data_IF_803319173536
#
_entry.id   IF_803319173536
#
_cell.length_a   1.000
_cell.length_b   1.000
_cell.length_c   1.000
_cell.angle_alpha   90.00
_cell.angle_beta   90.00
_cell.angle_gamma   90.00
#
_symmetry.space_group_name_H-M   'P 1'
#
loop_
_entity.id
_entity.type
_entity.pdbx_description
1 polymer ?
#
# COMPACT_ATOMS: atom_id res chain seq x y z
N UNK A 1 -40.76 49.53 36.49
CA UNK A 1 -40.90 48.28 35.84
C UNK A 1 -39.52 47.71 35.65
N UNK A 2 -39.21 46.44 36.75
CA UNK A 2 -38.17 45.65 36.52
C UNK A 2 -37.96 44.56 35.58
N UNK A 3 -37.07 44.69 34.20
CA UNK A 3 -37.35 43.71 33.34
C UNK A 3 -36.78 42.31 34.29
N UNK A 4 -37.57 41.60 33.89
CA UNK A 4 -36.92 39.82 34.23
C UNK A 4 -35.92 39.24 33.41
N UNK A 5 -34.96 38.61 33.94
CA UNK A 5 -34.14 37.98 33.23
C UNK A 5 -34.55 36.33 32.96
N UNK A 6 -34.80 35.94 31.97
CA UNK A 6 -35.01 34.31 32.16
C UNK A 6 -33.60 33.93 31.44
N UNK A 7 -33.49 32.95 32.63
CA UNK A 7 -32.20 32.14 32.48
C UNK A 7 -32.88 30.63 32.02
N UNK A 8 -31.67 30.48 30.47
CA UNK A 8 -32.20 29.24 29.86
C UNK A 8 -31.26 28.55 30.68
N UNK A 9 -31.54 27.25 31.37
CA UNK A 9 -31.00 26.09 31.34
C UNK A 9 -30.65 25.62 30.56
N UNK A 10 -29.49 24.98 29.84
CA UNK A 10 -28.91 24.07 28.49
C UNK A 10 -28.86 22.88 29.71
N UNK A 11 -29.47 21.60 29.80
CA UNK A 11 -29.49 20.62 30.05
C UNK A 11 -28.63 20.04 28.65
N UNK A 12 -27.07 19.39 29.28
CA UNK A 12 -26.46 18.74 28.62
C UNK A 12 -27.30 16.70 28.82
N UNK A 13 -27.80 16.51 27.71
CA UNK A 13 -28.07 14.84 26.95
C UNK A 13 -26.70 14.44 27.21
N UNK A 14 -25.71 13.98 28.36
CA UNK A 14 -24.90 13.07 27.81
C UNK A 14 -25.52 11.51 27.47
N UNK A 15 -25.50 11.25 26.27
CA UNK A 15 -26.10 9.64 25.85
C UNK A 15 -24.64 8.80 26.23
N UNK A 16 -24.84 8.10 26.25
CA UNK A 16 -23.93 6.50 26.48
C UNK A 16 -23.63 6.05 25.16
N UNK A 17 -22.25 6.11 24.98
CA UNK A 17 -21.63 5.78 23.70
C UNK A 17 -21.57 3.49 24.00
N UNK A 18 -22.82 3.15 23.76
CA UNK A 18 -22.84 1.69 23.19
C UNK A 18 -21.72 0.91 22.27
N UNK A 19 -20.18 1.13 23.06
CA UNK A 19 -19.57 0.05 22.61
C UNK A 19 -20.75 -1.43 22.41
N UNK A 20 -20.67 -1.36 21.08
CA UNK A 20 -21.56 -2.62 20.69
C UNK A 20 -20.15 -3.94 20.82
N UNK A 21 -20.55 -4.83 21.70
CA UNK A 21 -19.28 -6.10 22.17
C UNK A 21 -19.54 -6.56 21.32
N UNK A 22 -18.55 -6.97 20.30
CA UNK A 22 -18.31 -8.39 19.90
C UNK A 22 -18.32 -9.69 20.56
N UNK A 23 -19.55 -10.52 20.93
CA UNK A 23 -19.77 -11.92 21.28
C UNK A 23 -19.86 -12.80 20.28
N UNK A 24 -18.60 -13.05 19.57
CA UNK A 24 -18.44 -14.58 19.33
C UNK A 24 -16.90 -14.85 19.47
N UNK A 25 -16.66 -16.28 20.24
CA UNK A 25 -15.40 -16.70 20.52
C UNK A 25 -14.94 -17.15 19.43
N UNK A 26 -13.57 -16.41 18.58
CA UNK A 26 -12.53 -16.91 17.82
C UNK A 26 -11.74 -15.71 18.13
N UNK A 27 -10.52 -16.19 18.98
CA UNK A 27 -9.71 -15.01 19.81
C UNK A 27 -8.86 -14.36 18.71
N UNK A 28 -9.05 -13.67 18.17
CA UNK A 28 -8.65 -12.83 17.16
C UNK A 28 -7.71 -11.61 18.36
N UNK A 29 -6.73 -11.46 18.61
CA UNK A 29 -5.86 -10.48 19.34
C UNK A 29 -6.34 -9.34 18.71
N UNK A 30 -7.57 -8.36 19.10
CA UNK A 30 -7.98 -7.20 18.44
C UNK A 30 -7.19 -6.70 19.03
N UNK A 31 -6.25 -6.14 19.52
CA UNK A 31 -4.78 -5.11 20.09
C UNK A 31 -4.78 -4.30 19.10
N UNK A 32 -5.32 -2.88 18.80
CA UNK A 32 -5.07 -1.89 17.86
C UNK A 32 -3.28 -1.65 18.35
N UNK A 33 -2.55 -1.84 16.94
CA UNK A 33 -1.30 -1.35 17.35
C UNK A 33 -1.07 -0.06 18.25
N UNK A 34 -0.28 -0.34 19.21
CA UNK A 34 0.51 0.49 19.52
C UNK A 34 0.86 1.89 18.93
N UNK A 35 0.69 3.09 18.92
CA UNK A 35 0.90 4.19 18.47
C UNK A 35 2.49 4.06 18.98
N UNK A 36 3.48 4.11 17.69
CA UNK A 36 4.56 3.81 17.70
C UNK A 36 5.64 2.47 17.39
N UNK A 37 4.59 1.60 17.29
CA UNK A 37 4.96 0.32 16.45
C UNK A 37 5.60 0.55 15.20
N UNK A 38 6.76 0.57 14.48
CA UNK A 38 7.12 0.48 13.10
C UNK A 38 6.37 -0.73 12.64
N UNK A 39 5.13 -0.28 12.05
CA UNK A 39 4.34 -0.78 10.78
C UNK A 39 4.74 -0.77 9.45
N UNK A 40 4.27 -1.95 8.64
CA UNK A 40 4.45 -1.34 7.30
C UNK A 40 3.49 -0.26 6.90
N UNK A 41 2.62 0.12 7.44
CA UNK A 41 1.67 0.71 7.12
C UNK A 41 1.87 2.26 7.38
N UNK A 42 2.82 2.45 8.39
CA UNK A 42 3.20 3.03 9.02
C UNK A 42 4.93 3.94 8.19
N UNK A 43 5.25 2.85 8.01
CA UNK A 43 6.67 2.57 6.87
C UNK A 43 5.98 3.02 5.37
N UNK A 44 5.11 2.73 4.61
CA UNK A 44 4.06 3.07 3.26
C UNK A 44 3.73 4.90 3.36
N UNK A 45 3.24 5.19 4.88
CA UNK A 45 2.82 6.75 4.91
C UNK A 45 4.08 7.81 5.37
N UNK A 46 5.21 6.93 5.73
CA UNK A 46 6.34 7.87 5.69
C UNK A 46 6.77 7.88 4.24
N UNK A 47 7.18 6.94 3.44
CA UNK A 47 7.78 7.35 2.12
C UNK A 47 6.70 8.18 1.20
N UNK A 48 5.92 8.17 1.33
CA UNK A 48 4.04 8.77 0.74
C UNK A 48 4.51 10.43 1.51
N UNK A 49 5.05 10.74 2.20
CA UNK A 49 5.48 12.00 3.02
C UNK A 49 6.42 12.53 2.09
N UNK A 50 7.52 11.95 2.09
CA UNK A 50 8.75 12.24 1.46
C UNK A 50 8.47 12.29 -0.08
N UNK A 51 7.56 11.45 -0.38
CA UNK A 51 7.70 11.63 -2.02
C UNK A 51 6.61 12.68 -2.16
N UNK A 52 5.68 13.07 -1.44
CA UNK A 52 5.15 14.13 -1.95
C UNK A 52 6.09 15.99 -1.27
N UNK A 53 6.58 15.56 -0.13
CA UNK A 53 8.06 16.72 -0.02
C UNK A 53 8.92 16.76 -1.27
N UNK A 54 8.98 15.70 -2.41
CA UNK A 54 10.12 15.93 -3.07
C UNK A 54 9.31 16.18 -4.71
N UNK A 55 8.46 16.10 -4.46
CA UNK A 55 7.32 16.40 -5.80
C UNK A 55 7.04 18.35 -5.44
N UNK A 56 6.66 18.73 -4.10
CA UNK A 56 6.70 20.27 -3.89
C UNK A 56 8.07 20.84 -3.91
N UNK A 57 8.79 20.30 -3.55
CA UNK A 57 10.37 21.07 -3.45
C UNK A 57 11.22 20.97 -4.65
N UNK A 58 11.03 20.05 -5.16
CA UNK A 58 11.91 19.23 -6.20
C UNK A 58 13.23 18.47 -5.66
N UNK A 59 13.69 17.70 -6.90
CA UNK A 59 14.46 16.91 -6.42
C UNK A 59 16.08 17.35 -5.54
N UNK A 60 16.66 18.67 -6.02
CA UNK A 60 17.84 18.85 -4.97
C UNK A 60 17.54 19.32 -3.39
N UNK A 61 16.29 19.90 -3.40
CA UNK A 61 15.57 20.36 -2.10
C UNK A 61 15.19 18.57 -1.36
N UNK A 62 14.54 17.84 -1.60
CA UNK A 62 14.50 16.78 -1.09
C UNK A 62 15.72 15.84 -0.71
N UNK A 63 16.87 15.68 -1.54
CA UNK A 63 17.77 15.32 -1.70
C UNK A 63 18.96 15.91 -0.85
N UNK A 64 19.00 16.97 -0.21
CA UNK A 64 19.22 17.73 0.96
C UNK A 64 18.91 17.20 2.03
N UNK A 65 17.27 17.38 2.19
CA UNK A 65 16.79 17.07 3.55
C UNK A 65 16.94 15.70 3.70
N UNK A 66 16.67 14.73 2.73
CA UNK A 66 16.96 13.02 2.73
C UNK A 66 17.85 12.93 3.48
N UNK A 67 19.18 13.78 3.14
CA UNK A 67 20.52 13.11 3.91
C UNK A 67 20.70 14.19 4.95
N UNK A 68 19.38 14.89 5.38
CA UNK A 68 20.06 15.19 6.77
C UNK A 68 19.54 14.74 8.07
N UNK A 69 20.96 14.48 9.08
CA UNK A 69 20.91 12.97 10.31
C UNK A 69 19.71 13.96 10.91
N UNK A 70 19.08 15.40 11.20
CA UNK A 70 18.74 15.55 11.90
C UNK A 70 17.01 16.16 11.50
N UNK A 71 16.90 15.97 9.91
CA UNK A 71 15.72 16.39 9.43
C UNK A 71 14.33 15.57 9.95
N UNK A 72 13.40 16.19 8.70
CA UNK A 72 11.99 15.55 9.27
C UNK A 72 11.66 13.86 8.74
N UNK A 73 13.07 13.44 8.01
CA UNK A 73 12.47 12.28 7.27
C UNK A 73 13.91 11.08 7.96
N UNK A 74 13.81 11.74 9.43
CA UNK A 74 14.44 10.69 10.30
C UNK A 74 13.75 10.80 11.44
N UNK A 75 12.51 9.15 11.83
CA UNK A 75 11.93 9.16 12.49
C UNK A 75 12.14 7.62 13.55
N UNK A 76 12.78 7.62 14.77
CA UNK A 76 13.62 6.62 15.29
C UNK A 76 14.81 5.66 14.22
N UNK A 77 14.55 4.85 13.97
CA UNK A 77 15.35 3.90 12.94
C UNK A 77 14.98 4.29 11.77
N UNK A 78 14.31 4.55 11.49
CA UNK A 78 13.34 5.23 9.74
C UNK A 78 14.01 6.34 9.27
N UNK A 79 14.37 5.80 8.04
CA UNK A 79 15.21 6.96 7.45
C UNK A 79 14.58 7.03 5.57
N UNK A 80 14.49 8.28 5.11
CA UNK A 80 14.69 8.20 3.47
C UNK A 80 16.10 7.90 2.91
N UNK A 81 16.06 6.47 1.95
CA UNK A 81 16.96 6.27 1.29
C UNK A 81 16.50 7.09 -0.09
N UNK A 82 17.48 7.25 -1.14
CA UNK A 82 17.47 7.61 -2.74
C UNK A 82 18.31 6.95 -3.58
N UNK A 83 17.97 6.03 -4.70
CA UNK A 83 18.84 5.85 -5.80
C UNK A 83 18.14 6.34 -7.01
N UNK A 84 19.25 6.26 -7.91
CA UNK A 84 18.71 6.18 -9.32
C UNK A 84 18.37 5.07 -9.68
N UNK A 85 18.54 4.78 -10.82
CA UNK A 85 18.07 3.53 -11.68
C UNK A 85 19.37 2.62 -12.33
N UNK A 86 20.33 3.66 -12.29
CA UNK A 86 21.52 2.76 -12.53
C UNK A 86 21.93 2.52 -11.18
N UNK A 87 21.65 2.40 -9.86
CA UNK A 87 21.99 2.37 -8.57
C UNK A 87 22.80 2.89 -7.94
N UNK A 88 23.12 4.48 -8.50
CA UNK A 88 23.62 5.17 -7.97
C UNK A 88 22.84 5.56 -6.74
N UNK A 89 23.73 5.79 -5.82
CA UNK A 89 23.30 6.45 -4.14
C UNK A 89 23.22 7.94 -4.30
N UNK A 90 21.94 8.57 -3.86
CA UNK A 90 21.36 10.07 -4.09
C UNK A 90 21.22 10.63 -2.41
N UNK A 91 20.50 9.60 -1.43
CA UNK A 91 20.70 9.98 -0.30
C UNK A 91 20.85 8.51 0.68
N UNK A 92 21.52 8.92 1.77
CA UNK A 92 21.48 7.80 2.71
C UNK A 92 22.50 8.56 3.74
N UNK A 93 21.69 9.15 4.99
CA UNK A 93 21.93 10.24 5.52
C UNK A 93 22.77 9.44 6.47
N UNK A 94 22.86 7.77 7.28
CA UNK A 94 23.60 7.48 8.05
C UNK A 94 24.87 6.70 7.79
N UNK A 95 24.76 7.01 6.53
CA UNK A 95 26.32 6.14 5.51
C UNK A 95 26.58 7.08 4.30
N UNK A 96 27.00 8.58 4.41
CA UNK A 96 26.80 9.67 3.62
C UNK A 96 28.39 9.38 2.92
N UNK A 97 29.35 8.53 2.84
CA UNK A 97 30.37 8.05 2.48
C UNK A 97 30.26 7.13 0.84
N UNK A 98 28.74 6.71 0.91
CA UNK A 98 28.52 5.78 -0.19
C UNK A 98 27.28 6.53 -1.09
N UNK A 99 27.01 8.16 -0.81
CA UNK A 99 26.79 8.63 -1.89
C UNK A 99 27.81 9.02 -3.06
N UNK A 100 26.93 9.02 -4.32
CA UNK A 100 27.83 8.98 -5.36
C UNK A 100 28.57 7.36 -5.78
N UNK A 101 28.11 6.44 -4.90
CA UNK A 101 28.99 5.11 -5.04
C UNK A 101 27.52 4.27 -5.81
N UNK A 102 27.73 3.52 -6.64
CA UNK A 102 26.97 2.83 -7.33
C UNK A 102 27.45 1.95 -6.84
N UNK A 103 25.89 1.41 -6.44
CA UNK A 103 25.63 -0.20 -5.34
C UNK A 103 24.55 -1.02 -6.03
N UNK A 104 24.55 -0.86 -7.57
CA UNK A 104 23.66 -1.99 -7.93
C UNK A 104 23.88 -3.42 -7.70
N UNK A 105 25.22 -3.95 -7.45
CA UNK A 105 25.35 -4.99 -7.33
C UNK A 105 25.96 -5.50 -6.19
N UNK A 106 25.29 -4.39 -4.91
CA UNK A 106 26.06 -5.05 -3.60
C UNK A 106 24.65 -5.89 -3.34
N UNK A 107 25.69 -6.82 -2.26
CA UNK A 107 24.53 -7.72 -1.68
C UNK A 107 24.89 -7.57 0.03
N UNK A 108 23.63 -8.62 0.25
CA UNK A 108 23.55 -8.32 2.08
C UNK A 108 24.16 -9.79 2.43
N UNK A 109 24.89 -10.03 3.74
CA UNK A 109 24.91 -10.80 4.01
C UNK A 109 24.92 -12.42 3.26
N UNK A 110 23.28 -12.36 3.19
CA UNK A 110 22.52 -13.60 3.02
C UNK A 110 22.89 -14.52 1.10
N UNK A 111 24.08 -12.97 0.59
CA UNK A 111 24.01 -12.95 -0.84
C UNK A 111 22.70 -12.42 -1.83
N UNK A 112 22.08 -11.67 -1.12
CA UNK A 112 20.95 -10.74 -2.24
C UNK A 112 21.23 -10.08 -2.48
N UNK A 113 20.77 -9.76 -3.68
CA UNK A 113 21.40 -8.37 -4.33
C UNK A 113 20.27 -7.07 -4.29
N UNK A 114 20.35 -6.71 -3.00
CA UNK A 114 19.08 -5.81 -2.17
C UNK A 114 18.80 -4.47 -3.52
N UNK A 115 19.86 -3.92 -3.81
CA UNK A 115 19.72 -2.59 -4.62
C UNK A 115 18.68 -2.62 -5.73
N UNK A 116 19.29 -3.94 -6.60
CA UNK A 116 18.66 -4.57 -7.69
C UNK A 116 17.43 -5.03 -7.72
N UNK A 117 17.07 -5.50 -6.12
CA UNK A 117 15.50 -5.97 -6.04
C UNK A 117 14.53 -4.49 -5.65
N UNK A 118 15.60 -3.40 -5.34
CA UNK A 118 14.14 -2.19 -4.90
C UNK A 118 14.22 -1.53 -6.25
N UNK A 119 15.57 -1.31 -7.17
CA UNK A 119 14.91 -0.84 -8.99
C UNK A 119 14.16 -1.98 -9.53
N UNK A 120 14.51 -3.35 -9.53
CA UNK A 120 13.30 -3.83 -9.52
C UNK A 120 11.71 -3.33 -9.43
N UNK A 121 11.67 -3.26 -8.21
CA UNK A 121 10.31 -3.09 -7.12
C UNK A 121 9.63 -1.70 -7.69
N UNK A 122 11.11 -0.50 -8.17
CA UNK A 122 10.38 0.87 -8.02
C UNK A 122 10.49 0.93 -9.74
N UNK A 123 10.77 0.11 -10.52
CA UNK A 123 10.49 0.09 -11.61
C UNK A 123 9.08 -0.41 -11.99
N UNK A 124 8.01 -1.48 -11.32
CA UNK A 124 7.28 -1.98 -11.15
C UNK A 124 6.30 -1.45 -10.33
N UNK A 125 6.19 -0.10 -10.27
CA UNK A 125 5.48 1.18 -9.59
C UNK A 125 5.55 1.57 -8.24
N UNK A 126 6.98 0.67 -7.17
CA UNK A 126 6.64 0.49 -5.82
C UNK A 126 6.38 -0.52 -5.28
N UNK A 127 6.84 -0.97 -4.01
CA UNK A 127 6.27 -2.36 -3.44
C UNK A 127 7.82 -2.14 -1.84
N UNK A 128 8.06 -3.68 -1.30
CA UNK A 128 8.51 -4.26 -0.42
C UNK A 128 10.04 -4.90 -0.97
N UNK A 129 10.90 -4.67 -0.37
CA UNK A 129 12.24 -5.23 -0.40
C UNK A 129 12.29 -6.06 1.22
N UNK A 130 12.73 -7.47 1.32
CA UNK A 130 13.22 -8.09 2.42
C UNK A 130 14.62 -8.15 2.73
N UNK A 131 15.66 -7.69 3.14
CA UNK A 131 17.09 -7.72 3.15
C UNK A 131 17.69 -7.78 4.24
N UNK A 132 19.12 -8.13 4.34
CA UNK A 132 19.85 -8.35 5.74
C UNK A 132 20.27 -6.74 5.53
N UNK A 133 20.50 -5.28 6.19
CA UNK A 133 21.32 -4.48 5.98
C UNK A 133 21.49 -3.66 7.96
N UNK A 134 22.46 -3.01 7.89
CA UNK A 134 23.10 -2.11 8.96
C UNK A 134 22.16 -1.40 9.82
N UNK A 135 21.69 -1.73 10.98
CA UNK A 135 20.95 -0.28 11.31
C UNK A 135 21.76 0.29 11.79
N UNK A 136 21.50 1.65 12.13
CA UNK A 136 22.44 2.74 12.44
C UNK A 136 21.51 3.50 13.79
N UNK A 137 20.42 2.80 14.40
CA UNK A 137 20.10 2.82 15.78
C UNK A 137 21.03 2.14 16.73
N UNK A 138 21.16 0.55 15.96
CA UNK A 138 21.65 -0.07 16.78
C UNK A 138 23.38 -0.30 16.39
N UNK A 139 23.87 0.70 16.62
CA UNK A 139 25.29 0.39 16.42
C UNK A 139 26.06 -0.16 15.24
N UNK A 140 25.15 -0.11 14.39
CA UNK A 140 25.30 -0.59 13.00
C UNK A 140 25.54 -2.25 12.84
N UNK A 141 24.36 -2.92 13.47
CA UNK A 141 24.68 -4.15 13.47
C UNK A 141 23.81 -4.66 12.75
N UNK A 142 24.16 -5.94 11.81
CA UNK A 142 23.08 -6.68 10.79
C UNK A 142 21.91 -7.08 11.26
N UNK A 143 21.04 -6.60 10.50
CA UNK A 143 19.21 -7.14 10.98
C UNK A 143 18.53 -7.68 10.01
N UNK A 144 17.96 -7.96 10.29
CA UNK A 144 16.75 -8.50 8.76
C UNK A 144 15.98 -6.63 8.61
N UNK A 145 16.21 -6.30 7.60
CA UNK A 145 14.96 -5.36 6.87
C UNK A 145 14.31 -5.23 5.82
N UNK A 146 12.68 -4.94 6.35
CA UNK A 146 11.93 -4.61 5.38
C UNK A 146 11.80 -3.12 4.82
N UNK A 147 11.90 -2.96 3.80
CA UNK A 147 12.06 -1.45 3.13
C UNK A 147 10.53 -1.51 2.29
N UNK A 148 10.05 -0.40 2.13
CA UNK A 148 9.07 0.13 1.31
C UNK A 148 10.09 0.74 -0.18
N UNK A 149 9.71 0.87 -0.99
CA UNK A 149 10.17 1.91 -2.15
C UNK A 149 9.46 2.21 -3.46
N UNK A 150 9.43 3.56 -3.52
CA UNK A 150 8.62 3.90 -4.45
C UNK A 150 9.38 5.09 -5.14
N UNK A 151 8.96 4.99 -6.80
CA UNK A 151 9.58 5.98 -8.10
C UNK A 151 9.05 7.24 -7.74
N UNK A 152 9.94 8.24 -8.23
CA UNK A 152 9.24 9.95 -7.73
C UNK A 152 8.97 10.18 -8.83
N UNK A 153 10.16 10.01 -9.61
CA UNK A 153 9.63 10.27 -11.68
C UNK A 153 10.95 9.02 -12.51
N UNK A 154 10.95 9.28 -13.68
CA UNK A 154 11.61 8.65 -14.31
C UNK A 154 13.43 7.97 -13.88
N UNK A 155 13.71 9.03 -13.67
CA UNK A 155 14.97 9.20 -12.69
C UNK A 155 15.74 8.66 -11.44
N UNK A 156 14.69 8.17 -10.69
CA UNK A 156 15.28 8.07 -9.25
C UNK A 156 13.87 7.89 -8.24
N UNK A 157 13.97 6.74 -7.77
CA UNK A 157 13.46 6.13 -6.28
C UNK A 157 13.74 6.64 -4.74
N UNK A 158 12.70 6.77 -4.03
CA UNK A 158 13.07 6.80 -2.53
C UNK A 158 12.52 5.53 -1.77
N UNK A 159 13.24 5.40 -0.49
CA UNK A 159 11.99 4.60 0.22
C UNK A 159 12.85 4.65 1.87
N UNK A 160 12.20 4.03 2.41
CA UNK A 160 12.58 3.54 3.75
C UNK A 160 12.53 2.05 4.17
N UNK A 161 12.97 1.81 5.46
CA UNK A 161 12.85 0.83 5.97
C UNK A 161 12.58 0.64 7.84
N UNK A 162 11.87 -0.79 7.79
CA UNK A 162 12.10 -0.76 9.62
C UNK A 162 12.94 -1.88 9.84
N UNK A 163 13.52 -1.83 10.92
CA UNK A 163 14.35 -3.46 11.51
C UNK A 163 13.79 -4.75 12.27
N UNK A 164 14.48 -5.82 11.94
CA UNK A 164 13.51 -7.01 12.68
C UNK A 164 12.17 -7.01 12.90
N UNK A 165 11.64 -6.73 11.01
CA UNK A 165 10.26 -7.01 10.90
C UNK A 165 9.50 -8.42 11.66
N UNK A 166 8.77 -8.50 12.01
CA UNK A 166 8.03 -10.05 12.62
C UNK A 166 8.15 -10.87 11.38
N UNK A 167 8.54 -12.43 11.54
CA UNK A 167 8.18 -13.43 10.62
C UNK A 167 7.45 -13.42 9.53
N UNK A 168 6.16 -13.34 10.48
CA UNK A 168 5.01 -13.27 10.19
C UNK A 168 4.45 -12.13 9.46
N UNK A 169 4.64 -10.79 9.79
CA UNK A 169 4.90 -9.56 9.00
C UNK A 169 4.38 -10.24 7.29
N UNK A 170 3.31 -10.04 7.02
CA UNK A 170 2.77 -10.29 5.68
C UNK A 170 3.39 -9.73 4.36
N UNK A 171 3.90 -9.35 4.60
CA UNK A 171 4.69 -8.99 3.19
C UNK A 171 6.12 -9.12 3.15
N UNK A 172 5.45 -11.23 2.89
CA UNK A 172 6.96 -12.03 2.62
C UNK A 172 6.58 -11.87 1.35
N UNK A 173 7.84 -11.90 0.29
CA UNK A 173 7.71 -12.12 -1.13
C UNK A 173 7.24 -10.93 -2.22
N UNK A 174 7.73 -10.02 -1.90
CA UNK A 174 6.70 -8.39 -2.65
C UNK A 174 7.82 -8.13 -4.19
N UNK A 175 8.23 -9.63 -4.57
CA UNK A 175 8.42 -9.67 -6.00
C UNK A 175 7.70 -9.83 -6.60
N UNK A 176 6.15 -9.94 -6.12
CA UNK A 176 5.46 -11.22 -7.04
C UNK A 176 5.69 -11.40 -8.37
N UNK A 177 5.37 -12.53 -9.21
CA UNK A 177 6.00 -12.99 -9.94
C UNK A 177 5.47 -11.83 -11.37
N UNK A 178 7.02 -11.47 -11.90
CA UNK A 178 6.58 -10.43 -13.22
C UNK A 178 5.45 -10.61 -14.16
N UNK A 179 4.91 -11.86 -14.60
CA UNK A 179 4.16 -12.51 -14.87
C UNK A 179 2.84 -12.14 -14.23
N UNK A 180 2.33 -12.53 -12.92
CA UNK A 180 1.18 -12.13 -11.84
C UNK A 180 1.07 -10.40 -12.34
N UNK A 181 2.17 -9.55 -12.15
CA UNK A 181 2.17 -7.96 -12.29
C UNK A 181 1.64 -7.93 -13.37
N UNK A 182 2.15 -8.43 -14.82
CA UNK A 182 1.93 -7.99 -15.90
C UNK A 182 0.19 -8.22 -16.05
N UNK A 183 0.27 -9.78 -16.12
CA UNK A 183 -1.46 -10.01 -15.99
C UNK A 183 -2.52 -9.21 -15.18
N UNK A 184 -2.39 -8.47 -13.94
CA UNK A 184 -2.64 -7.59 -13.10
C UNK A 184 -3.17 -6.55 -14.05
N UNK A 185 -2.41 -6.05 -14.03
CA UNK A 185 -2.06 -4.72 -15.00
C UNK A 185 -2.97 -4.66 -16.56
N UNK A 186 -2.87 -5.87 -16.89
CA UNK A 186 -3.90 -6.06 -18.38
C UNK A 186 -4.98 -6.23 -17.98
N UNK A 187 -5.29 -6.70 -17.07
CA UNK A 187 -6.93 -6.95 -16.68
C UNK A 187 -7.42 -6.11 -16.21
N UNK A 188 -6.47 -4.69 -14.98
CA UNK A 188 -7.17 -3.62 -14.67
C UNK A 188 -7.27 -2.51 -16.09
N UNK A 189 -6.35 -2.64 -17.21
CA UNK A 189 -6.46 -1.92 -18.40
C UNK A 189 -7.66 -2.43 -19.13
N UNK A 190 -8.10 -3.90 -19.29
CA UNK A 190 -9.35 -4.22 -20.02
C UNK A 190 -10.35 -3.45 -19.52
N UNK A 191 -10.39 -3.46 -17.91
CA UNK A 191 -11.78 -2.95 -17.29
C UNK A 191 -11.91 -1.34 -17.78
N UNK A 192 -10.68 -0.89 -17.90
CA UNK A 192 -10.80 0.71 -18.16
C UNK A 192 -11.05 1.17 -20.21
N UNK A 193 -10.66 0.30 -20.40
CA UNK A 193 -10.88 0.23 -21.80
C UNK A 193 -12.48 -0.39 -21.87
N UNK A 194 -13.03 -1.15 -21.01
CA UNK A 194 -14.33 -0.98 -21.18
C UNK A 194 -15.33 -0.06 -21.07
N UNK A 195 -14.69 0.47 -19.36
CA UNK A 195 -15.32 1.59 -18.76
C UNK A 195 -15.83 2.83 -19.72
N UNK A 196 -14.31 3.47 -20.65
CA UNK A 196 -13.72 3.79 -21.73
C UNK A 196 -15.44 3.94 -22.49
N UNK A 197 -15.48 2.55 -23.21
CA UNK A 197 -16.59 2.15 -24.28
C UNK A 197 -17.91 2.26 -24.32
N UNK A 198 -18.00 1.88 -22.77
CA UNK A 198 -19.64 1.83 -22.10
C UNK A 198 -19.58 2.67 -21.25
N UNK A 199 -19.48 3.56 -20.71
CA UNK A 199 -19.35 4.38 -19.92
C UNK A 199 -19.70 4.00 -18.30
N UNK A 200 -19.34 5.32 -17.36
CA UNK A 200 -18.85 4.89 -16.05
C UNK A 200 -20.26 3.81 -15.78
N UNK A 201 -21.44 3.92 -15.77
CA UNK A 201 -23.36 3.21 -15.37
C UNK A 201 -22.83 2.26 -15.61
N UNK A 202 -22.37 1.90 -16.91
CA UNK A 202 -22.82 0.64 -17.44
C UNK A 202 -21.87 -0.49 -17.15
N UNK A 203 -20.11 0.00 -17.05
CA UNK A 203 -18.83 -0.30 -16.29
C UNK A 203 -19.10 -0.99 -14.81
N UNK A 204 -19.52 0.18 -13.86
CA UNK A 204 -19.92 0.07 -12.35
C UNK A 204 -21.10 -1.43 -12.48
N UNK A 205 -22.10 -1.39 -13.42
CA UNK A 205 -23.06 -2.37 -13.37
C UNK A 205 -22.36 -3.78 -13.95
N UNK A 206 -21.64 -4.09 -14.76
CA UNK A 206 -20.82 -5.62 -14.89
C UNK A 206 -19.88 -5.62 -14.21
N UNK A 207 -18.87 -4.41 -13.44
CA UNK A 207 -18.38 -4.89 -12.05
C UNK A 207 -18.77 -5.12 -11.09
N UNK A 208 -19.96 -5.36 -10.86
CA UNK A 208 -20.98 -5.77 -9.66
C UNK A 208 -21.37 -7.09 -9.78
N UNK A 209 -21.42 -7.59 -10.95
CA UNK A 209 -22.50 -9.01 -11.95
C UNK A 209 -21.09 -9.45 -11.11
N UNK A 210 -21.61 -10.35 -10.29
CA UNK A 210 -20.46 -11.44 -9.62
C UNK A 210 -20.53 -12.62 -10.45
N UNK A 211 -21.05 -12.83 -11.71
CA UNK A 211 -20.86 -13.96 -13.05
C UNK A 211 -20.54 -13.27 -14.12
N UNK A 212 -20.29 -11.84 -14.07
CA UNK A 212 -19.98 -11.09 -15.47
C UNK A 212 -17.86 -11.28 -15.64
N UNK A 213 -18.00 -10.41 -16.91
CA UNK A 213 -16.58 -10.78 -17.51
C UNK A 213 -15.55 -10.41 -16.67
N UNK A 214 -15.48 -9.82 -15.25
CA UNK A 214 -14.46 -9.00 -14.46
C UNK A 214 -14.35 -9.57 -13.22
N UNK A 215 -15.36 -10.55 -13.31
CA UNK A 215 -15.23 -11.79 -12.15
C UNK A 215 -14.35 -13.16 -12.46
N UNK A 216 -13.44 -13.71 -12.11
CA UNK A 216 -12.40 -14.64 -12.69
C UNK A 216 -12.10 -15.26 -10.88
N UNK A 217 -13.32 -15.63 -10.44
CA UNK A 217 -12.76 -16.83 -8.89
C UNK A 217 -12.81 -15.40 -7.87
N UNK A 218 -11.16 -15.61 -7.36
CA UNK A 218 -10.85 -14.15 -6.55
C UNK A 218 -10.38 -12.99 -7.07
N UNK A 219 -10.12 -13.28 -8.64
CA UNK A 219 -9.48 -12.35 -9.22
C UNK A 219 -10.86 -11.39 -9.65
N UNK A 220 -10.73 -9.93 -9.53
CA UNK A 220 -12.46 -9.15 -9.61
C UNK A 220 -11.68 -7.57 -9.89
N UNK A 221 -12.96 -7.01 -10.57
CA UNK A 221 -12.57 -6.03 -10.62
C UNK A 221 -13.35 -5.02 -9.50
N UNK A 222 -12.72 -4.40 -8.57
CA UNK A 222 -13.58 -3.55 -7.38
C UNK A 222 -13.36 -1.87 -8.18
N UNK A 223 -14.00 -0.80 -7.49
CA UNK A 223 -13.87 0.47 -7.96
C UNK A 223 -14.66 1.18 -6.81
N UNK A 224 -13.37 2.21 -6.45
CA UNK A 224 -13.99 3.17 -5.86
C UNK A 224 -13.83 4.77 -6.22
N UNK A 225 -14.50 6.02 -5.66
CA UNK A 225 -14.79 7.24 -6.33
C UNK A 225 -13.42 8.15 -5.44
N UNK A 226 -12.87 8.78 -5.16
CA UNK A 226 -11.63 9.68 -4.83
C UNK A 226 -11.88 10.12 -2.95
N UNK A 227 -13.47 10.19 -2.78
CA UNK A 227 -13.67 10.10 -1.47
C UNK A 227 -13.82 8.84 -0.69
N UNK A 228 -13.17 7.70 -1.30
CA UNK A 228 -13.27 6.13 -0.43
C UNK A 228 -14.52 5.40 -0.59
N UNK A 229 -15.64 5.84 -1.60
CA UNK A 229 -17.21 5.28 -1.50
C UNK A 229 -16.95 4.44 -2.46
N UNK A 230 -17.39 3.06 -2.14
CA UNK A 230 -17.23 1.78 -3.04
C UNK A 230 -18.13 2.07 -4.06
N UNK A 231 -17.53 1.74 -5.35
CA UNK A 231 -18.53 2.05 -7.03
C UNK A 231 -18.93 0.53 -6.96
N UNK A 232 -17.65 -0.55 -6.96
CA UNK A 232 -18.13 -1.50 -7.26
C UNK A 232 -16.82 -3.21 -6.14
N UNK A 233 -17.95 -3.94 -5.94
CA UNK A 233 -16.90 -4.85 -4.92
C UNK A 233 -17.88 -5.77 -5.12
N UNK A 234 -17.92 -6.71 -6.29
CA UNK A 234 -19.04 -7.79 -6.30
C UNK A 234 -19.31 -9.25 -5.66
N UNK A 235 -17.89 -9.27 -4.35
CA UNK A 235 -18.56 -10.21 -3.65
C UNK A 235 -18.75 -9.95 -2.15
N UNK A 236 -18.84 -8.75 -1.98
CA UNK A 236 -19.40 -7.74 -0.68
C UNK A 236 -20.86 -6.92 -1.60
N UNK A 237 -21.31 -6.83 -1.91
CA UNK A 237 -22.14 -6.08 -2.48
C UNK A 237 -23.18 -5.57 -1.28
N UNK A 238 -23.23 -5.55 0.14
CA UNK A 238 -23.34 -4.82 0.82
C UNK A 238 -22.63 -3.79 1.66
N UNK A 239 -21.31 -3.43 0.92
CA UNK A 239 -20.35 -2.29 0.90
C UNK A 239 -20.72 -0.98 -0.12
N UNK A 240 -21.41 -1.59 -1.40
CA UNK A 240 -21.62 -0.21 -2.03
C UNK A 240 -21.98 0.40 -1.63
N UNK A 241 -21.70 1.95 -1.98
CA UNK A 241 -22.38 3.10 -1.35
C UNK A 241 -21.32 3.60 0.39
N UNK A 242 -20.60 2.76 0.34
CA UNK A 242 -20.02 2.77 1.55
C UNK A 242 -18.65 3.99 1.67
N UNK A 243 -18.19 4.32 3.00
CA UNK A 243 -16.88 5.11 2.73
C UNK A 243 -16.11 4.27 3.55
N UNK A 244 -15.16 3.84 2.57
CA UNK A 244 -13.87 2.62 3.36
C UNK A 244 -12.84 3.08 3.16
N UNK A 245 -12.71 4.72 3.16
CA UNK A 245 -11.10 5.20 3.19
C UNK A 245 -10.57 5.28 4.69
N UNK A 246 -11.83 4.98 5.87
CA UNK A 246 -10.59 5.10 6.95
C UNK A 246 -10.37 3.11 7.67
N UNK A 247 -11.15 2.06 6.98
CA UNK A 247 -10.44 1.15 7.12
C UNK A 247 -9.46 0.50 6.80
N UNK A 248 -9.15 -0.60 7.87
CA UNK A 248 -7.56 -1.10 7.71
C UNK A 248 -7.49 -2.48 7.84
N UNK A 249 -6.61 -3.01 7.65
CA UNK A 249 -6.16 -4.43 7.43
C UNK A 249 -6.27 -4.73 8.87
N UNK A 250 -6.06 -6.34 9.29
CA UNK A 250 -5.59 -6.97 10.65
C UNK A 250 -4.55 -6.52 11.37
N UNK A 251 -3.06 -5.75 10.34
CA UNK A 251 -1.50 -4.99 10.46
C UNK A 251 -1.93 -3.97 10.50
N UNK A 252 -2.86 -2.77 10.34
CA UNK A 252 -3.00 -1.52 10.32
C UNK A 252 -2.75 -0.94 9.10
N UNK A 253 -2.97 -1.79 7.79
CA UNK A 253 -2.46 -1.04 6.79
C UNK A 253 -4.34 -0.49 6.32
N UNK A 254 -3.91 0.89 5.53
CA UNK A 254 -5.35 1.92 5.35
C UNK A 254 -5.47 1.69 3.89
N UNK A 255 -5.30 0.50 3.39
CA UNK A 255 -5.16 -0.47 1.52
C UNK A 255 -6.30 1.10 0.71
N UNK A 256 -7.05 1.07 1.34
CA UNK A 256 -8.28 1.93 0.59
C UNK A 256 -7.30 3.87 0.46
N UNK A 257 -6.82 4.33 1.21
CA UNK A 257 -6.58 5.28 1.41
C UNK A 257 -4.70 5.25 0.58
N UNK A 258 -4.14 4.43 0.44
CA UNK A 258 -3.31 4.00 0.12
C UNK A 258 -3.76 3.92 -1.77
N UNK A 259 -4.45 2.91 -1.91
CA UNK A 259 -5.02 3.04 -3.27
C UNK A 259 -5.27 4.32 -3.65
N UNK A 260 -6.22 5.07 -3.18
CA UNK A 260 -6.75 6.52 -3.53
C UNK A 260 -5.17 7.04 -3.88
N UNK A 261 -4.57 7.20 -3.38
CA UNK A 261 -3.06 8.20 -3.55
C UNK A 261 -1.99 7.69 -5.08
N UNK A 262 -2.40 6.34 -4.91
CA UNK A 262 -1.94 5.34 -6.23
C UNK A 262 -2.58 5.63 -7.33
N UNK A 263 -3.78 5.35 -7.21
CA UNK A 263 -4.66 5.98 -8.36
C UNK A 263 -4.20 7.54 -8.42
N UNK A 264 -4.47 8.43 -8.21
CA UNK A 264 -3.96 9.66 -8.06
C UNK A 264 -2.52 10.01 -8.87
N UNK A 265 -1.76 9.91 -8.50
CA UNK A 265 -0.43 9.42 -9.47
C UNK A 265 -0.54 8.66 -10.43
N UNK A 266 -1.60 7.96 -11.31
CA UNK A 266 -1.90 6.78 -12.37
C UNK A 266 -1.76 6.12 -12.54
N UNK A 267 -1.48 5.44 -11.06
CA UNK A 267 -1.51 3.72 -10.59
C UNK A 267 -0.55 3.19 -9.71
N UNK A 268 -0.29 2.15 -9.46
CA UNK A 268 0.70 1.90 -8.51
C UNK A 268 0.06 0.31 -8.22
N UNK A 269 1.19 -0.57 -7.72
CA UNK A 269 0.33 -1.88 -6.55
C UNK A 269 0.71 -1.58 -5.05
N UNK A 270 -0.25 -2.38 -4.48
CA UNK A 270 -0.45 -2.19 -3.28
C UNK A 270 -0.49 -3.58 -2.59
N UNK A 271 -0.12 -3.67 -1.04
CA UNK A 271 -0.05 -5.03 -0.32
C UNK A 271 -0.63 -4.85 0.88
N UNK A 272 -1.78 -5.98 0.95
CA UNK A 272 -2.54 -5.75 2.24
C UNK A 272 -3.06 -6.77 2.36
N UNK A 273 -3.94 -7.30 3.67
CA UNK A 273 -4.69 -8.54 3.93
C UNK A 273 -6.30 -8.46 3.86
N UNK A 274 -6.91 -8.97 2.93
CA UNK A 274 -8.49 -9.07 2.84
C UNK A 274 -9.03 -10.30 2.45
N UNK A 275 -9.77 -10.21 2.70
CA UNK A 275 -11.27 -11.47 3.05
C UNK A 275 -11.18 -12.03 1.61
N UNK A 276 -10.37 -13.61 1.31
CA UNK A 276 -10.93 -14.13 0.26
C UNK A 276 -12.15 -14.43 0.01
N UNK A 277 -13.02 -14.73 -0.98
CA UNK A 277 -14.10 -14.49 -1.48
C UNK A 277 -14.08 -16.07 -1.78
N UNK A 278 -13.34 -16.64 -2.28
CA UNK A 278 -13.33 -18.26 -2.61
C UNK A 278 -12.65 -19.09 -1.35
N UNK A 279 -12.18 -18.68 -0.40
CA UNK A 279 -11.61 -19.12 0.95
C UNK A 279 -12.33 -19.27 1.89
N UNK A 280 -13.87 -19.14 1.82
CA UNK A 280 -14.99 -18.73 3.12
C UNK A 280 -14.83 -17.38 4.16
N UNK A 281 -13.95 -16.52 2.76
CA UNK A 281 -13.71 -14.74 3.43
C UNK A 281 -12.63 -14.72 4.64
N UNK A 282 -11.72 -16.41 4.49
CA UNK A 282 -10.51 -15.77 5.34
C UNK A 282 -9.78 -14.62 4.97
N UNK A 283 -9.03 -14.20 5.84
CA UNK A 283 -8.44 -12.77 5.45
C UNK A 283 -6.46 -13.17 5.28
N UNK A 284 -6.40 -13.35 3.69
CA UNK A 284 -5.16 -13.59 3.42
C UNK A 284 -4.38 -12.63 2.81
N UNK A 285 -2.93 -12.62 2.64
CA UNK A 285 -2.10 -11.87 1.66
C UNK A 285 -2.83 -11.25 0.52
N UNK A 286 -3.06 -10.10 0.24
CA UNK A 286 -3.27 -9.54 -1.00
C UNK A 286 -2.53 -8.71 -2.37
N UNK A 287 -2.33 -8.65 -3.53
CA UNK A 287 -1.20 -7.98 -4.06
C UNK A 287 -2.05 -6.89 -4.81
N UNK A 288 -3.04 -6.26 -4.81
CA UNK A 288 -3.47 -5.14 -5.78
C UNK A 288 -2.52 -4.21 -6.47
N UNK A 289 -3.49 -4.11 -7.96
CA UNK A 289 -2.88 -3.42 -9.01
C UNK A 289 -4.43 -2.47 -9.26
N UNK A 290 -3.83 -1.05 -8.90
CA UNK A 290 -4.99 -0.05 -9.00
C UNK A 290 -4.61 1.17 -9.95
N UNK A 291 -5.41 1.79 -10.74
CA UNK A 291 -5.36 2.52 -11.77
C UNK A 291 -6.92 3.83 -11.70
N UNK A 292 -6.45 4.90 -12.09
CA UNK A 292 -7.20 6.24 -12.70
C UNK A 292 -7.92 5.53 -13.78
N UNK A 293 -9.25 6.08 -13.65
CA UNK A 293 -10.35 5.86 -14.80
C UNK A 293 -10.52 7.19 -15.35
N UNK A 294 -10.85 8.18 -14.38
CA UNK A 294 -11.13 9.57 -14.72
C UNK A 294 -10.65 10.57 -13.33
N UNK A 295 -10.73 11.89 -13.32
CA UNK A 295 -11.08 12.74 -12.57
C UNK A 295 -11.82 12.44 -11.11
N UNK A 296 -12.51 11.57 -11.55
CA UNK A 296 -13.56 10.90 -10.34
C UNK A 296 -13.73 9.45 -9.84
N UNK A 297 -13.14 8.90 -10.38
CA UNK A 297 -12.97 7.31 -9.64
C UNK A 297 -11.81 6.51 -10.17
N UNK A 298 -11.96 5.37 -9.52
CA UNK A 298 -10.63 4.83 -10.18
C UNK A 298 -11.19 3.07 -10.23
N UNK A 299 -10.42 2.05 -10.50
CA UNK A 299 -10.56 1.03 -10.13
C UNK A 299 -9.24 -0.03 -9.64
N UNK A 300 -9.46 -1.04 -9.22
CA UNK A 300 -8.04 -1.96 -9.29
C UNK A 300 -8.66 -3.75 -9.19
N UNK A 301 -7.44 -4.07 -9.08
CA UNK A 301 -7.55 -6.19 -9.52
C UNK A 301 -6.65 -6.42 -8.46
N UNK A 302 -7.03 -7.41 -7.88
CA UNK A 302 -6.02 -7.68 -7.14
C UNK A 302 -5.73 -9.93 -6.83
N UNK A 303 -4.92 -10.55 -6.60
CA UNK A 303 -4.84 -11.66 -6.43
C UNK A 303 -4.10 -11.90 -5.01
N UNK A 304 -4.70 -12.83 -4.37
CA UNK A 304 -3.88 -13.56 -3.17
C UNK A 304 -3.22 -14.30 -3.00
N UNK A 305 -1.71 -14.03 -2.62
CA UNK A 305 -0.66 -14.54 -2.18
C UNK A 305 -0.35 -15.70 -1.34
N UNK A 306 -0.57 -16.90 -2.52
CA UNK A 306 -0.46 -18.21 -1.49
C UNK A 306 0.99 -18.55 -0.48
N UNK A 307 1.13 -19.04 0.49
CA UNK A 307 2.25 -19.42 1.10
C UNK A 307 3.10 -20.60 -0.22
N UNK A 308 1.78 -21.26 -0.57
CA UNK A 308 2.43 -22.69 -1.08
C UNK A 308 2.99 -22.32 -2.48
N UNK A 309 2.13 -21.65 -3.60
CA UNK A 309 2.01 -21.67 -4.65
C UNK A 309 3.31 -21.00 -5.39
N UNK A 310 4.50 -21.85 -5.30
CA UNK A 310 5.55 -21.85 -6.30
C UNK A 310 5.22 -22.45 -7.48
N UNK A 311 4.14 -23.05 -7.70
CA UNK A 311 3.64 -23.96 -9.30
C UNK A 311 1.93 -23.87 -9.02
N UNK A 312 2.04 -23.51 -10.48
CA UNK A 312 0.20 -23.57 -11.12
C UNK A 312 -0.63 -22.74 -10.36
N UNK A 313 -0.61 -21.22 -11.53
CA UNK A 313 -1.55 -20.39 -11.40
C UNK A 313 -2.09 -20.88 -13.22
N UNK A 314 -3.04 -21.32 -13.47
CA UNK A 314 -3.44 -21.66 -15.13
C UNK A 314 -3.95 -20.30 -15.71
N UNK A 315 -2.84 -19.95 -16.36
CA UNK A 315 -2.60 -19.22 -17.30
C UNK A 315 -2.96 -19.47 -18.63
N UNK A 316 -3.79 -20.15 -18.78
CA UNK A 316 -4.76 -20.45 -19.88
C UNK A 316 -6.12 -20.05 -20.39
N UNK A 317 -6.50 -19.04 -20.82
CA UNK A 317 -7.81 -19.17 -21.70
C UNK A 317 -7.25 -19.87 -22.88
N UNK A 318 -7.86 -21.00 -22.67
CA UNK A 318 -7.78 -21.93 -23.68
C UNK A 318 -9.46 -22.31 -23.70
N UNK A 319 -10.60 -21.76 -24.32
CA UNK A 319 -11.92 -21.72 -24.84
C UNK A 319 -11.52 -21.74 -26.43
N UNK A 320 -11.55 -23.40 -26.82
CA UNK A 320 -12.17 -23.64 -28.66
C UNK A 320 -13.60 -23.32 -28.69
#
# INVERSE_FOLDING_TARGET
MRPQTILILLALISAPLLVAGCTDTASLDCNPPTPGSDSPAELVAFVEKAYEYAQVNGREAALREFNNQSGRFVEGERYIFAYDFEGNTLALPFQPDLIGENRRNATDANGTAFIREMIETAEADGGFARYQYVDPSDNFTVKPKLSYVMPVDQDWFIGSGIYDPGEDDPIVSVGGDPLVRESLKSFVAEAIAYSVEHGKDAAISEFNDPNGTFVRGNLYIYAFDYNGTTLALPHQPHLIGTDLSGLQDPYGVNYTRIEIFLAQQGGGFVYYHYPDPVDNMSVEPKMSYVRNVDETWWLGAGVYLDETAGADMPLSSEKI
#
